data_IF_678230902142
#
_entry.id   IF_678230902142
#
_cell.length_a   1.000
_cell.length_b   1.000
_cell.length_c   1.000
_cell.angle_alpha   90.00
_cell.angle_beta   90.00
_cell.angle_gamma   90.00
#
_symmetry.space_group_name_H-M   'P 1'
#
loop_
_entity.id
_entity.type
_entity.pdbx_description
1 polymer ?
#
# COMPACT_ATOMS: atom_id res chain seq x y z
N UNK A 1 -12.07 -23.94 15.67
CA UNK A 1 -11.22 -23.26 17.07
C UNK A 1 -11.18 -21.81 16.57
N UNK A 2 -11.65 -21.20 17.99
CA UNK A 2 -11.58 -19.98 18.15
C UNK A 2 -9.90 -19.58 18.47
N UNK A 3 -9.43 -18.40 17.92
CA UNK A 3 -8.26 -18.07 18.56
C UNK A 3 -8.22 -17.34 20.29
N UNK A 4 -7.22 -17.53 20.79
CA UNK A 4 -6.91 -16.90 22.09
C UNK A 4 -6.98 -15.51 22.01
N UNK A 5 -7.17 -15.00 23.18
CA UNK A 5 -7.13 -13.19 23.33
C UNK A 5 -5.56 -13.10 22.90
N UNK A 6 -5.09 -13.77 23.44
CA UNK A 6 -3.24 -13.43 23.44
C UNK A 6 -2.59 -14.34 22.06
N UNK A 7 -3.09 -14.88 21.29
CA UNK A 7 -2.95 -15.07 19.86
C UNK A 7 -3.39 -14.15 18.98
N UNK A 8 -4.40 -13.38 19.18
CA UNK A 8 -5.32 -12.44 18.36
C UNK A 8 -3.95 -11.13 18.62
N UNK A 9 -3.32 -10.75 19.51
CA UNK A 9 -2.56 -9.79 20.13
C UNK A 9 -1.41 -9.94 19.49
N UNK A 10 -0.55 -11.38 19.18
CA UNK A 10 0.37 -11.72 18.75
C UNK A 10 0.00 -11.12 17.25
N UNK A 11 -0.75 -11.63 16.32
CA UNK A 11 -1.28 -11.57 15.08
C UNK A 11 -1.11 -10.21 14.99
N UNK A 12 -2.31 -9.89 15.45
CA UNK A 12 -2.56 -7.88 15.30
C UNK A 12 -1.07 -7.30 15.24
N UNK A 13 0.15 -7.63 16.23
CA UNK A 13 1.19 -6.99 15.91
C UNK A 13 1.94 -7.35 14.62
N UNK A 14 2.09 -8.47 14.80
CA UNK A 14 3.12 -9.12 13.19
C UNK A 14 1.74 -8.37 11.94
N UNK A 15 0.90 -8.51 12.22
CA UNK A 15 0.25 -7.78 10.82
C UNK A 15 0.46 -6.07 10.79
N UNK A 16 0.53 -5.57 11.92
CA UNK A 16 0.45 -3.78 11.92
C UNK A 16 2.17 -4.00 11.36
N UNK A 17 2.85 -4.73 11.56
CA UNK A 17 4.54 -4.54 11.41
C UNK A 17 4.41 -4.89 10.13
N UNK A 18 3.80 -5.97 9.62
CA UNK A 18 4.01 -5.83 8.70
C UNK A 18 2.95 -4.84 7.55
N UNK A 19 2.07 -4.97 8.05
CA UNK A 19 1.22 -3.64 7.16
C UNK A 19 2.41 -2.25 7.11
N UNK A 20 2.87 -2.31 8.17
CA UNK A 20 3.95 -0.82 8.60
C UNK A 20 5.36 -1.09 7.14
N UNK A 21 5.85 -2.00 7.34
CA UNK A 21 7.29 -2.22 6.76
C UNK A 21 7.11 -2.73 5.25
N UNK A 22 6.41 -3.65 5.29
CA UNK A 22 5.84 -4.51 4.17
C UNK A 22 6.86 -6.01 4.02
N UNK A 23 8.11 -6.18 5.09
CA UNK A 23 8.30 -6.99 5.51
C UNK A 23 8.22 -7.89 5.95
N UNK A 24 8.60 -9.39 5.55
CA UNK A 24 8.60 -10.62 6.69
C UNK A 24 9.37 -10.10 7.63
N UNK A 25 9.03 -10.85 8.84
CA UNK A 25 9.09 -11.02 10.41
C UNK A 25 9.46 -11.95 10.55
N UNK A 26 10.92 -11.42 11.48
CA UNK A 26 11.63 -12.64 12.26
C UNK A 26 10.90 -13.00 13.93
N UNK A 27 10.70 -13.71 14.55
CA UNK A 27 10.46 -14.35 15.85
C UNK A 27 11.14 -13.82 16.80
N UNK A 28 12.37 -13.21 16.84
CA UNK A 28 13.09 -12.38 17.51
C UNK A 28 12.50 -10.97 17.75
N UNK A 29 12.22 -10.12 16.63
CA UNK A 29 11.55 -9.18 16.59
C UNK A 29 10.05 -9.02 16.96
N UNK A 30 9.44 -9.80 16.89
CA UNK A 30 8.03 -10.62 17.60
C UNK A 30 8.27 -10.41 19.10
N UNK A 31 9.09 -11.31 19.61
CA UNK A 31 9.38 -11.65 20.71
C UNK A 31 9.73 -10.00 21.43
N UNK A 32 10.35 -9.36 20.82
CA UNK A 32 10.74 -8.02 21.46
C UNK A 32 9.33 -7.27 21.61
N UNK A 33 8.48 -7.13 20.51
CA UNK A 33 7.63 -6.14 20.33
C UNK A 33 6.38 -6.58 21.73
N UNK A 34 6.29 -8.08 21.93
CA UNK A 34 5.20 -8.68 23.07
C UNK A 34 5.97 -8.83 24.27
N UNK A 35 7.19 -8.35 24.35
CA UNK A 35 7.53 -8.63 25.62
C UNK A 35 8.26 -9.89 26.50
N UNK A 36 8.07 -10.68 25.59
CA UNK A 36 8.14 -12.55 25.17
C UNK A 36 9.47 -13.14 25.27
N UNK A 37 9.74 -13.92 25.92
CA UNK A 37 10.88 -15.07 24.97
C UNK A 37 11.00 -15.14 23.92
N UNK A 38 12.48 -15.69 23.51
CA UNK A 38 12.20 -15.95 21.94
C UNK A 38 11.26 -17.69 21.68
N UNK A 39 11.01 -18.25 23.20
CA UNK A 39 11.15 -19.32 22.73
C UNK A 39 9.32 -19.52 22.78
N UNK A 40 8.91 -18.51 23.39
CA UNK A 40 7.41 -18.25 23.71
C UNK A 40 6.94 -17.29 22.41
N UNK A 41 7.88 -16.23 21.97
CA UNK A 41 7.31 -16.07 20.07
C UNK A 41 7.03 -17.12 19.28
N UNK A 42 8.04 -18.17 19.15
CA UNK A 42 8.70 -18.95 18.20
C UNK A 42 7.56 -20.09 18.33
N UNK A 43 6.78 -20.59 19.60
CA UNK A 43 5.99 -21.14 19.87
C UNK A 43 4.26 -20.89 19.39
N UNK A 44 4.05 -19.14 19.93
CA UNK A 44 2.80 -18.72 19.38
C UNK A 44 3.03 -18.52 18.06
N UNK A 45 3.85 -18.31 17.49
CA UNK A 45 3.90 -18.08 15.96
C UNK A 45 3.61 -19.53 14.68
N UNK A 46 4.23 -20.68 15.48
CA UNK A 46 3.79 -22.31 15.14
C UNK A 46 2.57 -22.54 15.45
N UNK A 47 2.17 -22.12 16.40
CA UNK A 47 0.91 -22.06 16.71
C UNK A 47 -0.45 -21.49 15.88
N UNK A 48 -0.23 -20.57 15.46
CA UNK A 48 -0.64 -19.84 14.55
C UNK A 48 -0.60 -20.08 13.09
N UNK A 49 0.56 -20.51 13.04
CA UNK A 49 0.93 -21.01 11.25
C UNK A 49 0.00 -22.35 11.43
N UNK A 50 0.18 -23.17 12.18
CA UNK A 50 -0.81 -24.20 12.19
C UNK A 50 -2.15 -24.30 11.85
N UNK A 51 -2.83 -23.46 11.79
CA UNK A 51 -3.76 -22.60 11.93
C UNK A 51 -4.17 -22.03 10.30
N UNK A 52 -3.39 -21.58 9.94
CA UNK A 52 -3.28 -21.19 8.16
C UNK A 52 -3.00 -19.71 8.62
N UNK A 53 -3.16 -19.01 9.71
CA UNK A 53 -3.30 -17.61 10.01
C UNK A 53 -1.77 -17.05 9.92
N UNK A 54 -0.72 -17.75 10.00
CA UNK A 54 0.39 -17.33 9.51
C UNK A 54 1.18 -18.32 8.36
N UNK A 55 2.11 -18.09 7.54
CA UNK A 55 3.16 -18.72 6.81
C UNK A 55 4.44 -18.38 6.93
N UNK A 56 5.08 -19.32 7.43
CA UNK A 56 6.56 -19.26 7.44
C UNK A 56 7.46 -19.20 6.04
N UNK A 57 8.18 -18.57 5.57
CA UNK A 57 9.58 -18.82 4.35
C UNK A 57 11.28 -19.54 5.25
N UNK A 58 11.63 -19.42 4.97
CA UNK A 58 13.12 -19.51 4.77
C UNK A 58 13.07 -18.72 4.19
N UNK A 59 14.37 -17.73 4.78
CA UNK A 59 14.81 -16.95 3.83
C UNK A 59 16.42 -16.81 4.15
N UNK A 60 17.43 -17.26 3.02
CA UNK A 60 18.57 -17.22 2.57
C UNK A 60 19.58 -15.68 2.54
N UNK A 61 19.45 -15.27 4.07
CA UNK A 61 20.36 -13.84 4.19
C UNK A 61 21.19 -13.56 3.09
N UNK A 62 20.99 -12.35 2.37
CA UNK A 62 22.26 -12.04 1.00
C UNK A 62 23.18 -11.24 1.89
N UNK A 63 23.04 -10.79 3.13
CA UNK A 63 23.73 -9.86 4.29
C UNK A 63 24.85 -10.56 5.41
N UNK A 64 25.80 -11.30 4.88
CA UNK A 64 27.09 -11.04 5.79
C UNK A 64 27.44 -12.57 6.54
N UNK A 65 26.82 -13.60 6.67
CA UNK A 65 26.92 -15.04 7.32
C UNK A 65 26.59 -16.22 6.60
N UNK A 66 27.40 -16.93 5.98
CA UNK A 66 26.88 -18.00 5.36
C UNK A 66 26.60 -19.46 5.98
N UNK A 67 25.22 -19.52 6.35
CA UNK A 67 24.88 -20.80 6.71
C UNK A 67 23.68 -20.84 7.70
N UNK A 68 22.82 -19.61 7.94
CA UNK A 68 21.82 -19.46 8.75
C UNK A 68 20.61 -18.92 7.92
N UNK A 69 20.19 -19.87 8.15
CA UNK A 69 18.61 -19.73 7.28
C UNK A 69 17.88 -19.37 8.41
N UNK A 70 16.78 -18.14 7.89
CA UNK A 70 16.03 -17.33 8.78
C UNK A 70 14.50 -17.56 8.85
N UNK A 71 14.19 -17.93 9.98
CA UNK A 71 12.73 -18.17 9.92
C UNK A 71 11.60 -16.98 9.89
N UNK A 72 11.15 -16.87 8.73
CA UNK A 72 10.54 -15.54 8.19
C UNK A 72 8.77 -15.75 8.65
N UNK A 73 7.75 -15.08 9.47
CA UNK A 73 6.38 -15.25 8.97
C UNK A 73 5.96 -13.96 8.57
N UNK A 74 5.04 -14.25 7.68
CA UNK A 74 4.09 -13.37 6.90
C UNK A 74 2.59 -13.70 7.44
N UNK A 75 1.69 -12.94 7.20
CA UNK A 75 -0.02 -12.94 7.27
C UNK A 75 -0.06 -14.34 6.11
N UNK A 76 -1.20 -15.30 6.82
CA UNK A 76 -1.64 -16.21 5.86
C UNK A 76 -3.05 -15.98 5.27
N UNK A 77 -3.70 -17.19 3.99
CA UNK A 77 -4.59 -16.87 4.11
C UNK A 77 -6.15 -16.93 4.57
N UNK A 78 -5.88 -17.57 6.00
CA UNK A 78 -7.04 -17.89 6.70
C UNK A 78 -6.94 -16.42 7.12
N UNK A 79 -6.49 -15.74 8.04
CA UNK A 79 -6.86 -14.30 8.68
C UNK A 79 -8.38 -13.86 7.57
N UNK A 80 -8.21 -13.18 6.76
CA UNK A 80 -9.37 -13.24 5.38
C UNK A 80 -10.87 -14.28 6.07
N UNK A 81 -10.59 -15.39 6.41
CA UNK A 81 -11.91 -15.93 6.97
C UNK A 81 -12.41 -15.77 8.54
N UNK A 82 -11.37 -15.13 9.46
CA UNK A 82 -11.60 -15.35 10.52
C UNK A 82 -11.85 -13.68 11.13
N UNK A 83 -11.89 -12.76 10.76
CA UNK A 83 -12.22 -11.26 11.08
C UNK A 83 -13.63 -11.36 9.68
N UNK A 84 -14.53 -11.47 10.91
CA UNK A 84 -16.11 -10.89 10.32
C UNK A 84 -15.89 -9.53 10.38
N UNK A 85 -16.96 -8.54 9.48
CA UNK A 85 -17.01 -7.57 9.15
C UNK A 85 -16.76 -6.41 10.63
N UNK A 86 -17.77 -7.03 11.33
CA UNK A 86 -17.60 -6.49 12.79
C UNK A 86 -16.25 -5.98 13.64
N UNK A 87 -15.26 -6.56 13.36
CA UNK A 87 -14.14 -6.80 14.27
C UNK A 87 -12.90 -6.81 13.23
N UNK A 88 -13.12 -6.09 11.98
CA UNK A 88 -12.34 -5.41 10.91
C UNK A 88 -10.78 -4.66 11.86
N UNK A 89 -9.95 -5.54 11.77
CA UNK A 89 -8.83 -4.60 12.25
C UNK A 89 -8.32 -3.74 11.21
N UNK A 90 -7.54 -2.24 11.66
CA UNK A 90 -7.67 -1.33 11.08
C UNK A 90 -6.59 -1.97 9.71
N UNK A 91 -5.35 -3.12 9.98
CA UNK A 91 -4.83 -3.63 8.85
C UNK A 91 -5.70 -4.19 7.79
N UNK A 92 -6.32 -5.04 8.00
CA UNK A 92 -7.51 -5.48 7.08
C UNK A 92 -8.57 -4.29 6.48
N UNK A 93 -8.72 -3.84 6.83
CA UNK A 93 -9.56 -2.70 6.52
C UNK A 93 -8.21 -1.90 5.83
N UNK A 94 -7.24 -1.37 5.85
CA UNK A 94 -6.69 -0.85 4.59
C UNK A 94 -6.26 -1.85 3.71
N UNK A 95 -6.00 -2.94 3.74
CA UNK A 95 -5.91 -4.22 2.89
C UNK A 95 -6.84 -4.14 1.65
N UNK A 96 -8.16 -4.36 2.53
CA UNK A 96 -9.33 -4.26 1.60
C UNK A 96 -9.17 -3.15 0.85
N UNK A 97 -8.77 -1.66 1.49
CA UNK A 97 -8.63 -0.76 0.24
C UNK A 97 -7.68 -0.76 -0.59
N UNK A 98 -6.71 -0.98 -0.37
CA UNK A 98 -5.28 -0.90 -1.01
C UNK A 98 -5.79 -2.02 -2.69
N UNK A 99 -6.49 -3.37 -2.08
CA UNK A 99 -7.21 -3.99 -3.17
C UNK A 99 -8.13 -3.24 -3.95
N UNK A 100 -9.21 -2.50 -3.44
CA UNK A 100 -10.14 -2.25 -4.39
C UNK A 100 -9.11 -1.12 -5.08
N UNK A 101 -8.17 -0.63 -4.65
CA UNK A 101 -7.61 0.55 -5.47
C UNK A 101 -6.97 -0.43 -6.68
N UNK A 102 -6.25 -0.76 -6.43
CA UNK A 102 -5.19 -1.48 -7.75
C UNK A 102 -5.95 -2.35 -8.75
N UNK A 103 -7.07 -3.19 -8.50
CA UNK A 103 -8.27 -4.25 -8.68
C UNK A 103 -8.76 -3.45 -10.41
N UNK A 104 -9.13 -1.71 -10.56
CA UNK A 104 -9.39 -1.42 -11.45
C UNK A 104 -8.00 -1.45 -12.58
N UNK A 105 -6.94 -1.13 -12.19
CA UNK A 105 -5.77 -1.08 -13.04
C UNK A 105 -5.43 -2.53 -13.58
N UNK A 106 -5.45 -3.38 -12.88
CA UNK A 106 -5.26 -5.00 -13.37
C UNK A 106 -6.29 -5.23 -14.25
N UNK A 107 -7.58 -4.61 -14.23
CA UNK A 107 -8.91 -5.03 -15.25
C UNK A 107 -8.74 -4.12 -16.37
N UNK A 108 -7.70 -3.41 -16.48
CA UNK A 108 -7.70 -2.02 -17.73
C UNK A 108 -6.71 -2.92 -19.15
N UNK A 109 -7.48 -3.03 -20.08
CA UNK A 109 -7.32 -3.50 -21.42
C UNK A 109 -6.56 -2.54 -21.63
N UNK A 110 -5.44 -3.04 -23.14
CA UNK A 110 -5.17 -1.76 -23.52
C UNK A 110 -5.46 -1.19 -24.73
N UNK A 111 -6.84 -1.42 -24.81
CA UNK A 111 -7.65 -0.70 -25.90
C UNK A 111 -9.14 0.32 -24.92
N UNK A 112 -8.80 0.33 -23.95
CA UNK A 112 -10.03 1.32 -22.64
C UNK A 112 -9.53 2.33 -22.87
N UNK A 113 -10.50 3.07 -22.30
CA UNK A 113 -10.35 4.80 -22.28
C UNK A 113 -10.26 4.79 -20.76
N UNK A 114 -8.97 5.21 -20.75
CA UNK A 114 -8.63 5.61 -19.40
C UNK A 114 -9.26 6.67 -18.43
N UNK A 115 -10.09 7.33 -19.20
CA UNK A 115 -11.26 8.45 -18.67
C UNK A 115 -12.31 7.54 -17.98
N UNK A 116 -12.22 6.39 -18.00
CA UNK A 116 -13.20 5.39 -17.06
C UNK A 116 -12.53 5.14 -16.05
N UNK A 117 -11.23 4.68 -15.92
CA UNK A 117 -10.70 4.39 -14.67
C UNK A 117 -10.76 6.03 -13.71
N UNK A 118 -10.47 7.03 -14.34
CA UNK A 118 -10.21 8.40 -13.45
C UNK A 118 -12.05 8.74 -12.55
N UNK A 119 -12.82 8.05 -13.63
CA UNK A 119 -14.62 8.07 -12.73
C UNK A 119 -14.82 6.96 -11.73
N UNK A 120 -14.31 6.17 -12.34
CA UNK A 120 -14.32 4.89 -11.07
C UNK A 120 -13.96 5.40 -9.53
N UNK A 121 -12.77 5.76 -10.18
CA UNK A 121 -11.68 6.43 -9.17
C UNK A 121 -12.14 7.44 -8.07
N UNK A 122 -13.08 8.35 -8.76
CA UNK A 122 -13.75 9.63 -8.13
C UNK A 122 -14.53 8.88 -7.61
N UNK A 123 -15.64 8.26 -7.42
CA UNK A 123 -16.82 7.40 -7.17
C UNK A 123 -16.19 7.23 -5.68
N UNK A 124 -15.22 6.25 -5.54
CA UNK A 124 -14.18 6.03 -4.28
C UNK A 124 -14.09 7.32 -3.58
N UNK A 125 -14.12 8.28 -3.90
CA UNK A 125 -13.32 9.68 -2.81
C UNK A 125 -14.15 9.44 -1.51
N UNK A 126 -15.79 9.07 -1.88
CA UNK A 126 -16.20 9.25 -0.18
C UNK A 126 -16.47 8.71 0.34
N UNK A 127 -15.76 7.38 -0.39
CA UNK A 127 -15.77 6.14 0.57
C UNK A 127 -14.51 6.31 1.42
N UNK A 128 -14.05 7.12 1.36
CA UNK A 128 -12.45 6.97 2.74
C UNK A 128 -13.04 7.59 3.64
N UNK A 129 -13.17 6.96 4.75
CA UNK A 129 -13.37 6.80 5.98
C UNK A 129 -12.02 7.53 6.79
N UNK A 130 -10.39 7.62 6.44
CA UNK A 130 -9.67 8.16 6.85
C UNK A 130 -8.80 8.92 6.10
N UNK A 131 -7.95 10.22 6.54
CA UNK A 131 -7.02 11.08 5.72
C UNK A 131 -6.29 9.85 5.00
N UNK A 132 -5.47 8.95 5.72
CA UNK A 132 -4.50 8.00 4.46
C UNK A 132 -5.49 7.33 3.31
N UNK A 133 -6.89 6.48 3.82
CA UNK A 133 -7.30 6.12 2.56
C UNK A 133 -7.76 7.61 1.54
N UNK A 134 -8.14 8.64 2.04
CA UNK A 134 -8.35 9.18 1.01
C UNK A 134 -6.65 10.16 0.01
N UNK A 135 -6.21 10.00 0.75
CA UNK A 135 -4.35 9.90 0.20
C UNK A 135 -4.29 8.87 -0.58
N UNK A 136 -4.76 7.76 -0.33
CA UNK A 136 -4.40 6.93 -0.89
C UNK A 136 -5.44 6.67 -2.38
N UNK A 137 -6.59 6.83 -2.42
CA UNK A 137 -7.35 7.48 -2.92
C UNK A 137 -6.55 8.80 -3.90
N UNK A 138 -5.85 9.71 -3.82
CA UNK A 138 -5.58 10.49 -4.85
C UNK A 138 -4.24 9.88 -5.63
N UNK A 139 -3.57 9.31 -4.52
CA UNK A 139 -2.39 8.76 -5.13
C UNK A 139 -2.95 7.71 -6.44
N UNK A 140 -4.09 6.91 -6.70
CA UNK A 140 -4.60 6.11 -7.40
C UNK A 140 -4.82 7.19 -8.67
N UNK A 141 -5.96 7.87 -8.38
CA UNK A 141 -6.21 9.37 -9.18
C UNK A 141 -5.25 10.00 -10.13
N UNK A 142 -3.93 9.70 -9.37
CA UNK A 142 -3.02 10.81 -10.05
C UNK A 142 -1.73 9.40 -11.08
N UNK A 143 -1.70 8.51 -10.66
CA UNK A 143 -1.42 6.96 -11.36
C UNK A 143 -2.28 7.08 -12.82
N UNK A 144 -3.22 6.74 -12.15
CA UNK A 144 -4.41 6.65 -13.62
C UNK A 144 -4.65 8.02 -14.18
N UNK A 145 -3.88 9.49 -13.85
CA UNK A 145 -4.16 10.52 -14.94
C UNK A 145 -2.30 10.60 -16.01
N UNK A 146 -2.03 9.86 -15.01
CA UNK A 146 -0.50 9.76 -15.55
C UNK A 146 -0.54 8.78 -16.78
N UNK A 147 -1.14 7.60 -16.57
CA UNK A 147 -1.64 6.48 -17.17
C UNK A 147 -2.52 6.88 -18.87
N UNK A 148 -3.36 7.59 -18.30
CA UNK A 148 -4.62 8.21 -19.76
C UNK A 148 -3.74 9.47 -20.19
N UNK A 149 -3.19 9.78 -19.90
CA UNK A 149 -2.33 11.57 -20.86
C UNK A 149 -0.84 11.24 -20.79
N UNK A 150 -0.12 10.35 -19.62
CA UNK A 150 1.36 10.80 -20.34
C UNK A 150 1.70 9.26 -19.66
N UNK A 151 1.85 7.89 -19.99
CA UNK A 151 2.38 6.76 -19.63
C UNK A 151 3.94 7.19 -19.96
N UNK A 152 4.10 7.66 -20.49
CA UNK A 152 5.74 7.36 -20.64
C UNK A 152 6.28 8.08 -19.33
N UNK A 153 5.87 8.96 -19.07
CA UNK A 153 6.16 10.06 -17.92
C UNK A 153 6.41 8.95 -16.14
N UNK A 154 5.69 7.93 -16.17
CA UNK A 154 5.55 6.57 -15.45
C UNK A 154 6.48 5.88 -14.98
N UNK A 155 7.20 5.59 -15.85
CA UNK A 155 8.37 5.00 -15.57
C UNK A 155 9.89 6.19 -15.07
N UNK A 156 9.76 7.29 -15.82
CA UNK A 156 10.26 8.10 -15.08
C UNK A 156 10.59 8.81 -13.46
N UNK A 157 9.28 8.99 -13.47
CA UNK A 157 8.65 8.77 -11.81
C UNK A 157 8.85 7.91 -11.26
N UNK A 158 8.89 6.79 -11.73
CA UNK A 158 9.04 5.64 -10.76
C UNK A 158 10.71 5.64 -10.09
N UNK A 159 11.58 5.63 -11.33
CA UNK A 159 12.59 6.02 -11.38
C UNK A 159 13.66 6.84 -10.14
N UNK A 160 12.64 7.78 -10.96
CA UNK A 160 12.93 9.13 -9.55
C UNK A 160 12.72 8.92 -8.07
N UNK A 161 11.75 8.44 -8.25
CA UNK A 161 11.18 7.97 -6.78
C UNK A 161 11.72 7.00 -5.98
N UNK A 162 12.13 6.15 -6.93
CA UNK A 162 12.93 4.92 -6.10
C UNK A 162 14.46 5.19 -5.75
N UNK A 163 14.98 6.64 -5.60
CA UNK A 163 16.37 7.09 -5.36
C UNK A 163 15.82 7.63 -3.94
N UNK A 164 14.66 7.60 -3.72
CA UNK A 164 14.61 8.20 -2.33
C UNK A 164 14.39 7.44 -0.99
N UNK A 165 14.50 7.09 -0.17
CA UNK A 165 14.56 6.52 0.70
C UNK A 165 13.09 7.30 2.36
N UNK A 166 13.02 8.31 2.02
CA UNK A 166 12.31 8.56 2.83
C UNK A 166 10.58 8.72 2.14
N UNK A 167 9.60 8.36 2.72
CA UNK A 167 8.39 8.16 2.18
C UNK A 167 7.93 9.27 1.91
N UNK A 168 7.77 10.38 2.45
CA UNK A 168 7.13 12.00 2.54
C UNK A 168 7.63 12.24 1.46
N UNK A 169 9.25 12.23 1.45
CA UNK A 169 9.44 13.20 0.32
C UNK A 169 9.50 12.24 -1.10
N UNK A 170 9.55 10.82 -1.10
CA UNK A 170 8.69 10.46 -2.18
C UNK A 170 7.67 10.43 -2.61
N UNK A 171 6.35 10.90 -2.12
CA UNK A 171 5.11 11.15 -2.16
C UNK A 171 4.79 12.81 -2.33
N UNK A 172 5.81 13.67 -2.02
CA UNK A 172 5.56 15.02 -2.30
C UNK A 172 6.17 15.22 -3.83
N UNK A 173 7.66 14.72 -4.11
CA UNK A 173 8.07 14.23 -5.07
C UNK A 173 7.58 13.52 -6.60
N UNK A 174 6.64 12.80 -6.13
CA UNK A 174 5.53 11.97 -6.97
C UNK A 174 4.60 13.15 -7.19
N UNK A 175 3.56 13.69 -6.60
CA UNK A 175 2.88 15.06 -6.62
C UNK A 175 3.42 15.95 -7.71
N UNK A 176 4.50 16.54 -7.31
CA UNK A 176 5.16 17.57 -7.70
C UNK A 176 5.20 16.99 -9.50
N UNK A 177 6.02 16.03 -9.55
CA UNK A 177 6.20 15.48 -10.79
C UNK A 177 4.94 14.78 -11.99
N UNK A 178 4.25 14.84 -11.56
CA UNK A 178 2.74 14.56 -11.95
C UNK A 178 1.89 15.93 -12.37
N UNK A 179 2.29 16.61 -11.39
CA UNK A 179 1.67 17.90 -11.21
C UNK A 179 2.55 18.74 -12.66
N UNK A 180 3.98 18.50 -12.87
CA UNK A 180 4.92 19.11 -13.93
C UNK A 180 4.64 18.01 -15.16
N UNK A 181 4.31 16.83 -15.13
CA UNK A 181 4.11 16.21 -16.80
C UNK A 181 2.89 16.30 -16.91
N UNK A 182 1.60 16.49 -16.78
CA UNK A 182 0.74 16.70 -16.74
C UNK A 182 0.00 18.16 -17.00
N UNK A 183 0.84 19.14 -16.48
CA UNK A 183 0.69 20.80 -16.89
C UNK A 183 1.01 20.66 -18.56
N UNK A 184 2.08 20.13 -18.91
CA UNK A 184 2.55 19.89 -20.36
C UNK A 184 1.14 19.51 -21.62
N UNK A 185 0.21 18.30 -21.04
CA UNK A 185 -0.27 17.79 -21.49
C UNK A 185 -1.54 18.71 -21.35
N UNK A 186 -2.14 18.66 -20.45
CA UNK A 186 -3.39 19.82 -20.02
C UNK A 186 -3.28 21.02 -20.94
N UNK A 187 -2.22 21.37 -21.43
CA UNK A 187 -2.27 22.46 -22.94
C UNK A 187 -2.49 22.29 -24.14
N UNK A 188 -2.68 21.03 -24.46
CA UNK A 188 -2.63 19.81 -26.25
C UNK A 188 -4.04 18.87 -25.40
N UNK A 189 -4.45 18.43 -24.89
CA UNK A 189 -5.28 17.32 -24.48
C UNK A 189 -6.91 17.74 -24.39
N UNK A 190 -6.89 19.07 -24.92
CA UNK A 190 -7.89 19.96 -24.36
C UNK A 190 -9.04 19.59 -23.72
N UNK A 191 -10.00 20.14 -22.32
CA UNK A 191 -11.14 20.05 -22.40
C UNK A 191 -11.29 18.90 -21.09
N UNK A 192 -10.82 17.70 -20.70
CA UNK A 192 -10.99 16.91 -19.49
C UNK A 192 -10.28 17.36 -17.96
N UNK A 193 -8.86 17.33 -18.73
CA UNK A 193 -8.00 18.28 -16.91
C UNK A 193 -8.29 19.36 -16.61
N UNK A 194 -8.52 20.64 -17.44
CA UNK A 194 -9.17 21.68 -17.49
C UNK A 194 -10.13 22.67 -17.33
N UNK A 195 -11.48 21.67 -17.99
CA UNK A 195 -12.98 21.75 -17.34
C UNK A 195 -13.17 22.28 -16.03
N UNK A 196 -12.62 21.42 -14.92
CA UNK A 196 -13.16 21.60 -13.49
C UNK A 196 -11.89 21.72 -12.78
N UNK A 197 -10.64 21.96 -13.03
CA UNK A 197 -9.32 22.37 -12.78
C UNK A 197 -9.24 20.86 -11.49
N UNK A 198 -9.24 19.83 -12.24
CA UNK A 198 -9.19 18.35 -11.50
C UNK A 198 -8.11 18.23 -10.99
N UNK A 199 -7.08 18.53 -12.25
CA UNK A 199 -5.48 18.32 -11.45
C UNK A 199 -5.18 19.42 -10.18
N UNK A 200 -5.32 20.48 -10.37
CA UNK A 200 -5.00 21.59 -9.53
C UNK A 200 -5.60 20.92 -8.20
N UNK A 201 -7.24 20.52 -8.21
CA UNK A 201 -7.89 20.14 -6.97
C UNK A 201 -7.26 19.08 -6.05
N UNK A 202 -6.80 18.21 -7.23
CA UNK A 202 -6.61 17.03 -6.55
C UNK A 202 -4.99 17.22 -5.66
N UNK A 203 -4.31 18.22 -6.53
CA UNK A 203 -3.30 18.40 -5.82
C UNK A 203 -3.05 18.53 -4.44
N UNK A 204 -3.63 19.95 -4.49
CA UNK A 204 -4.43 20.77 -3.29
C UNK A 204 -4.62 20.14 -2.21
N UNK A 205 -6.07 18.71 -2.63
CA UNK A 205 -6.44 17.94 -1.61
C UNK A 205 -5.32 17.16 -1.12
N UNK A 206 -4.58 16.70 -2.17
CA UNK A 206 -3.39 15.35 -1.72
C UNK A 206 -2.29 15.94 -0.76
N UNK A 207 -1.82 17.69 -1.07
CA UNK A 207 -1.01 18.02 0.35
C UNK A 207 -1.68 18.55 1.48
N UNK A 208 -3.06 18.92 1.48
CA UNK A 208 -3.55 19.05 2.46
C UNK A 208 -4.00 18.19 3.45
N UNK A 209 -4.32 16.95 3.07
CA UNK A 209 -4.42 15.76 3.15
C UNK A 209 -3.04 14.90 4.69
N UNK A 210 -1.98 14.94 3.02
CA UNK A 210 -1.05 14.37 3.09
C UNK A 210 -0.08 14.74 4.89
N UNK A 211 -0.33 16.26 5.39
CA UNK A 211 -0.04 17.04 7.01
C UNK A 211 -0.50 16.25 7.31
N UNK A 212 -2.04 15.50 7.52
CA UNK A 212 -2.57 14.70 8.26
C UNK A 212 -2.60 13.59 8.53
N UNK A 213 -1.82 12.87 7.98
CA UNK A 213 -1.42 11.60 7.61
C UNK A 213 -0.31 10.96 8.85
N UNK A 214 -0.02 11.11 10.06
CA UNK A 214 0.85 11.07 11.16
C UNK A 214 1.34 9.01 10.75
N UNK A 215 2.16 9.47 11.06
CA UNK A 215 2.74 7.50 10.79
C UNK A 215 2.53 6.89 9.75
N UNK A 216 1.69 6.94 8.77
CA UNK A 216 1.48 6.14 8.03
C UNK A 216 1.96 6.36 6.23
N UNK A 217 2.33 7.57 6.07
CA UNK A 217 3.57 7.55 4.83
C UNK A 217 4.65 6.51 3.78
N UNK A 218 4.95 5.68 5.17
CA UNK A 218 5.14 4.18 4.24
C UNK A 218 3.97 3.30 3.67
N UNK A 219 2.80 3.11 4.49
CA UNK A 219 1.96 3.06 3.72
C UNK A 219 1.41 3.26 2.16
N UNK A 220 1.53 4.38 2.48
CA UNK A 220 1.36 5.51 0.88
C UNK A 220 2.57 5.12 0.04
N UNK A 221 3.65 5.04 0.33
CA UNK A 221 4.60 4.92 -0.77
C UNK A 221 4.52 3.42 -1.03
N UNK A 222 4.21 2.89 -0.20
CA UNK A 222 4.44 0.91 -0.55
C UNK A 222 2.96 0.59 -1.62
N UNK A 223 2.01 1.49 -1.28
CA UNK A 223 0.59 1.76 -2.46
C UNK A 223 1.13 1.91 -3.86
N UNK A 224 2.00 3.48 -3.83
CA UNK A 224 2.22 4.00 -5.21
C UNK A 224 3.02 3.21 -5.80
N UNK A 225 4.24 2.12 -4.88
CA UNK A 225 4.88 1.14 -6.20
C UNK A 225 3.86 0.14 -6.59
N UNK A 226 2.85 -0.17 -5.82
CA UNK A 226 2.09 -1.15 -6.46
C UNK A 226 1.52 -0.74 -7.71
N UNK A 227 0.56 0.77 -7.88
CA UNK A 227 0.11 1.47 -8.30
C UNK A 227 1.07 1.41 -9.77
N UNK A 228 2.23 1.84 -9.64
CA UNK A 228 3.29 2.56 -10.60
C UNK A 228 3.29 0.73 -11.45
N UNK A 229 3.67 0.11 -10.72
CA UNK A 229 3.98 -1.47 -10.99
C UNK A 229 2.96 -1.74 -11.90
N UNK A 230 1.78 -1.52 -11.58
CA UNK A 230 0.38 -2.51 -12.43
C UNK A 230 0.10 -1.72 -13.44
N UNK A 231 0.76 -0.33 -13.42
CA UNK A 231 0.53 0.40 -14.49
C UNK A 231 1.08 0.62 -15.58
N UNK A 232 2.15 0.08 -15.49
CA UNK A 232 3.20 -0.43 -16.88
C UNK A 232 3.08 -1.92 -17.32
N UNK A 233 2.70 -2.49 -16.66
CA UNK A 233 2.49 -3.81 -17.27
C UNK A 233 1.13 -3.61 -18.35
#
# INVERSE_FOLDING_TARGET
MALTPRQKEFLSRLCDHFAKVGTPVHYTTVAKWMGVSKWTAYDMLKRLEQVDCLSSRYDVSVKGAPGRTQLLFVPGARIKQLLEPQNMQPCDYWLAWKKKLIEPFEKLRSDDYGHSLIDELIALLPEAQSPTMYCACLIALLVACLKTFNEQAIKFIQQTVDHLNNPEQRLSLFSGAVAGSLFREARTSGHYLERDGLLTGLIDKFHKHLEHVDMQHSLLAGLLDDLMHVAIC
#
